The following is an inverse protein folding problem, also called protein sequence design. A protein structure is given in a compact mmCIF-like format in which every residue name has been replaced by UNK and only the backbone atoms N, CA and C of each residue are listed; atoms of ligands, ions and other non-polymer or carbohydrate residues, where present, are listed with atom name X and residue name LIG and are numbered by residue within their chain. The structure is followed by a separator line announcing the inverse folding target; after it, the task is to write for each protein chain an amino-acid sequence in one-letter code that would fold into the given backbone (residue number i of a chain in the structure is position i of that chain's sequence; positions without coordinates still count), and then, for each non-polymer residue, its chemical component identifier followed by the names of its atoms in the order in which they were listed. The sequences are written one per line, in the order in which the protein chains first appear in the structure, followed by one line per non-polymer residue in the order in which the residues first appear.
data_IF_958994816480
#
_entry.id   IF_958994816480
#
_cell.length_a   1.000
_cell.length_b   1.000
_cell.length_c   1.000
_cell.angle_alpha   90.00
_cell.angle_beta   90.00
_cell.angle_gamma   90.00
#
_symmetry.space_group_name_H-M   'P 1'
#
loop_
_entity.id
_entity.type
_entity.pdbx_description
1 polymer ?
#
# COMPACT_ATOMS: atom_id res chain seq x y z
N UNK A 1 39.67 -8.52 -7.41
CA UNK A 1 38.85 -9.45 -6.21
C UNK A 1 38.49 -10.16 -6.23
N UNK A 2 38.57 -11.51 -6.83
CA UNK A 2 37.63 -12.53 -6.59
C UNK A 2 36.55 -12.64 -5.75
N UNK A 3 35.48 -12.09 -5.96
CA UNK A 3 33.90 -12.13 -5.39
C UNK A 3 33.59 -13.60 -4.85
N UNK A 4 33.81 -14.08 -3.28
CA UNK A 4 33.66 -15.20 -2.77
C UNK A 4 31.96 -16.01 -3.06
N UNK A 5 31.96 -17.11 -3.04
CA UNK A 5 31.13 -17.49 -3.54
C UNK A 5 29.70 -17.79 -2.36
N UNK A 6 28.79 -16.85 -2.90
CA UNK A 6 27.48 -16.37 -1.77
C UNK A 6 26.89 -17.85 -1.54
N UNK A 7 26.86 -17.90 -0.30
CA UNK A 7 26.36 -19.40 -0.06
C UNK A 7 24.41 -18.88 0.78
N UNK A 8 23.92 -19.88 -0.58
CA UNK A 8 21.70 -19.21 -0.20
C UNK A 8 21.87 -20.70 0.28
N UNK A 9 20.46 -20.15 0.81
CA UNK A 9 19.64 -21.39 1.53
C UNK A 9 18.22 -20.59 0.68
N UNK A 10 17.07 -21.57 0.28
CA UNK A 10 15.55 -21.71 -0.13
C UNK A 10 14.76 -22.02 1.36
N UNK A 11 14.31 -20.82 1.22
CA UNK A 11 13.04 -20.91 2.11
C UNK A 11 11.39 -20.69 1.27
N UNK A 12 10.99 -21.26 1.62
CA UNK A 12 9.48 -21.54 1.31
C UNK A 12 8.42 -21.30 2.31
N UNK A 13 7.37 -20.55 1.65
CA UNK A 13 6.35 -19.46 2.60
C UNK A 13 4.79 -20.31 1.85
N UNK A 14 4.36 -21.07 3.45
CA UNK A 14 2.59 -21.37 2.96
C UNK A 14 2.23 -20.36 3.91
N UNK A 15 1.04 -19.56 2.75
CA UNK A 15 0.32 -19.21 3.68
C UNK A 15 -1.29 -19.55 3.90
N UNK A 16 -1.90 -19.30 5.30
CA UNK A 16 -2.80 -20.02 5.85
C UNK A 16 -4.07 -20.74 5.06
N UNK A 17 -4.38 -19.97 3.54
CA UNK A 17 -4.80 -20.63 2.50
C UNK A 17 -4.49 -21.90 1.90
N UNK A 18 -2.81 -21.70 1.72
CA UNK A 18 -2.30 -22.43 1.35
C UNK A 18 -1.83 -23.80 1.80
N UNK A 19 -1.99 -23.92 3.63
CA UNK A 19 -1.85 -25.30 4.43
C UNK A 19 -2.06 -26.56 3.40
N UNK A 20 -2.99 -26.59 3.10
CA UNK A 20 -3.96 -27.94 2.43
C UNK A 20 -3.11 -28.00 1.41
N UNK A 21 -2.84 -27.32 0.20
CA UNK A 21 -2.48 -27.52 -0.87
C UNK A 21 -0.47 -28.11 -0.72
N UNK A 22 0.13 -27.69 0.56
CA UNK A 22 1.42 -27.87 0.91
C UNK A 22 1.40 -29.35 1.61
N UNK A 23 -0.13 -29.83 2.39
CA UNK A 23 0.25 -31.00 3.11
C UNK A 23 0.19 -32.08 1.69
N UNK A 24 -0.59 -31.91 0.40
CA UNK A 24 -1.09 -32.83 -0.13
C UNK A 24 -0.22 -32.56 -1.32
N UNK A 25 0.21 -31.64 -1.79
CA UNK A 25 0.63 -31.80 -3.24
C UNK A 25 2.36 -31.32 -2.63
N UNK A 26 2.91 -30.81 -1.34
CA UNK A 26 3.86 -30.06 -1.30
C UNK A 26 4.18 -28.81 -1.90
N UNK A 27 3.37 -28.12 -2.39
CA UNK A 27 3.15 -27.18 -3.20
C UNK A 27 2.85 -25.12 -2.31
N UNK A 28 4.05 -24.44 -2.27
CA UNK A 28 4.65 -23.41 -1.79
C UNK A 28 3.67 -22.53 -2.76
N UNK A 29 3.51 -21.20 -1.32
CA UNK A 29 2.54 -20.11 -1.78
C UNK A 29 3.86 -19.02 -2.54
N UNK A 30 4.93 -19.17 -1.97
CA UNK A 30 6.10 -18.35 -2.85
C UNK A 30 7.44 -18.90 -1.97
N UNK A 31 8.36 -18.79 -2.61
CA UNK A 31 10.02 -19.31 -2.52
C UNK A 31 10.41 -18.34 -2.77
N UNK A 32 11.70 -18.00 -1.68
CA UNK A 32 13.14 -17.16 -2.02
C UNK A 32 14.27 -18.14 -1.55
N UNK A 33 15.13 -17.80 -3.11
CA UNK A 33 16.60 -17.55 -2.04
C UNK A 33 17.60 -16.70 -0.92
N UNK A 34 18.31 -17.25 -0.09
CA UNK A 34 18.34 -15.77 0.58
C UNK A 34 19.69 -16.14 1.54
N UNK A 35 20.57 -15.13 1.34
CA UNK A 35 22.26 -15.07 1.47
C UNK A 35 22.77 -15.82 2.71
N UNK A 36 22.67 -16.90 3.18
CA UNK A 36 23.09 -17.56 4.45
C UNK A 36 24.11 -16.17 5.86
N UNK A 37 24.79 -15.54 4.96
CA UNK A 37 24.90 -14.30 5.70
C UNK A 37 24.16 -13.33 6.57
N UNK A 38 22.87 -13.34 6.06
CA UNK A 38 21.72 -12.70 6.09
C UNK A 38 21.08 -13.24 7.61
N UNK A 39 21.13 -14.61 7.74
CA UNK A 39 20.72 -15.51 8.80
C UNK A 39 21.81 -15.87 9.68
N UNK A 40 23.28 -15.74 9.77
CA UNK A 40 24.51 -15.92 10.52
C UNK A 40 25.18 -14.90 10.67
N UNK A 41 24.29 -13.48 11.17
CA UNK A 41 25.08 -12.47 11.30
C UNK A 41 25.35 -12.34 13.17
N UNK A 42 26.62 -12.26 13.46
CA UNK A 42 26.48 -12.35 15.01
C UNK A 42 26.15 -10.79 15.24
N UNK A 43 25.43 -10.59 16.56
CA UNK A 43 25.22 -11.52 17.34
C UNK A 43 24.61 -12.33 17.49
N UNK A 44 23.21 -11.93 16.38
CA UNK A 44 21.86 -12.78 16.63
C UNK A 44 21.82 -13.35 15.02
N UNK A 45 22.06 -14.50 15.64
CA UNK A 45 21.57 -15.84 14.75
C UNK A 45 19.59 -15.61 14.55
N UNK A 46 19.43 -15.46 13.37
CA UNK A 46 17.87 -15.33 13.31
C UNK A 46 17.25 -16.46 12.23
N UNK A 47 16.76 -17.49 11.88
CA UNK A 47 16.22 -18.33 11.78
C UNK A 47 14.58 -17.87 10.65
N UNK A 48 14.12 -16.50 11.39
CA UNK A 48 13.44 -15.80 10.76
C UNK A 48 13.60 -15.14 9.50
N UNK A 49 13.14 -15.29 8.12
CA UNK A 49 13.11 -14.53 6.73
C UNK A 49 11.84 -13.75 6.45
N UNK A 50 11.99 -12.86 6.62
CA UNK A 50 10.48 -11.78 5.99
C UNK A 50 10.37 -12.42 5.05
N UNK A 51 9.58 -12.80 4.15
CA UNK A 51 8.80 -12.24 2.80
C UNK A 51 9.41 -11.14 2.06
N UNK A 52 9.63 -11.06 1.28
CA UNK A 52 10.13 -10.47 0.20
C UNK A 52 11.12 -10.09 0.43
N UNK A 53 13.02 -10.87 1.32
CA UNK A 53 13.96 -10.14 2.33
C UNK A 53 14.70 -9.63 1.26
N UNK A 54 14.99 -10.26 0.24
CA UNK A 54 16.00 -9.72 -0.84
C UNK A 54 15.14 -7.88 -1.41
N UNK A 55 14.22 -8.36 -1.59
CA UNK A 55 13.52 -6.84 -1.21
C UNK A 55 13.31 -5.65 -0.55
N UNK A 56 13.29 -6.16 0.64
CA UNK A 56 13.55 -5.23 1.83
C UNK A 56 15.03 -5.16 2.13
N UNK A 57 16.02 -5.77 1.24
CA UNK A 57 17.26 -5.47 1.59
C UNK A 57 17.75 -4.00 0.60
N UNK A 58 16.65 -4.26 -0.39
CA UNK A 58 17.15 -3.02 -1.47
C UNK A 58 16.92 -1.74 -1.21
N UNK A 59 16.01 -1.65 -0.14
CA UNK A 59 14.94 -0.82 0.70
C UNK A 59 15.88 -0.23 2.08
N UNK A 60 17.18 -0.96 2.20
CA UNK A 60 17.81 -0.20 3.40
C UNK A 60 18.17 0.81 3.94
N UNK A 61 18.63 1.47 3.13
CA UNK A 61 18.83 2.34 3.28
C UNK A 61 18.14 3.52 2.44
N UNK A 62 16.93 3.62 2.60
CA UNK A 62 15.88 4.27 2.45
C UNK A 62 15.73 5.13 3.89
N UNK A 63 14.52 5.97 3.79
CA UNK A 63 14.48 6.93 4.86
C UNK A 63 13.17 5.78 5.26
N UNK A 64 13.09 5.81 6.86
CA UNK A 64 11.88 5.39 7.14
C UNK A 64 10.90 6.36 8.04
N UNK A 65 9.54 6.08 7.80
CA UNK A 65 8.21 6.85 8.54
C UNK A 65 8.68 7.33 9.71
N UNK A 66 9.06 6.81 10.43
CA UNK A 66 9.69 7.75 11.98
C UNK A 66 10.86 8.69 11.79
N UNK A 67 11.72 8.49 10.73
CA UNK A 67 12.86 9.92 10.31
C UNK A 67 11.67 11.22 10.13
N UNK A 68 10.84 11.03 9.60
CA UNK A 68 9.74 12.20 9.08
C UNK A 68 8.56 12.27 9.69
N UNK A 69 8.19 11.36 10.12
CA UNK A 69 6.63 11.45 11.32
C UNK A 69 6.61 11.20 12.57
N UNK A 70 5.94 11.68 13.58
CA UNK A 70 5.57 11.32 14.87
C UNK A 70 4.74 10.07 15.22
N UNK A 71 5.35 9.17 15.37
CA UNK A 71 4.19 7.58 15.23
C UNK A 71 3.84 8.12 16.76
N UNK A 72 2.30 8.26 17.51
CA UNK A 72 2.69 8.11 18.69
C UNK A 72 0.97 7.16 18.89
N UNK A 73 0.98 6.26 20.15
CA UNK A 73 0.28 5.51 20.49
C UNK A 73 -0.64 6.32 21.29
N UNK A 74 -2.42 6.52 20.90
CA UNK A 74 -3.62 6.78 21.95
C UNK A 74 -3.53 6.59 23.07
N UNK A 75 -4.42 6.87 23.86
CA UNK A 75 -4.91 7.21 25.59
C UNK A 75 -5.09 5.37 25.98
N UNK A 76 -4.13 5.22 26.79
CA UNK A 76 -4.28 3.61 27.69
C UNK A 76 -5.03 3.97 29.08
N UNK A 77 -6.53 3.41 28.81
CA UNK A 77 -7.23 3.40 30.41
C UNK A 77 -7.03 2.43 31.27
N UNK A 78 -7.12 2.41 32.64
CA UNK A 78 -7.13 1.29 33.22
C UNK A 78 -8.35 -0.12 32.73
N UNK A 79 -8.36 -1.19 33.69
CA UNK A 79 -9.38 -1.86 33.30
C UNK A 79 -10.83 -1.69 33.51
N UNK A 80 -11.02 -0.72 34.64
CA UNK A 80 -12.18 -0.70 35.03
C UNK A 80 -12.65 0.77 34.92
N UNK A 81 -12.29 1.58 33.62
CA UNK A 81 -12.97 2.90 33.14
C UNK A 81 -14.36 2.53 33.07
N UNK A 82 -15.21 2.98 34.00
CA UNK A 82 -16.65 2.58 34.14
C UNK A 82 -17.11 3.81 35.03
N UNK A 83 -17.19 4.86 33.55
CA UNK A 83 -18.14 5.82 33.64
C UNK A 83 -17.97 6.66 34.46
N UNK A 84 -16.84 7.05 34.88
CA UNK A 84 -15.97 7.47 36.48
C UNK A 84 -16.68 8.93 36.44
N UNK A 85 -17.64 9.10 38.12
CA UNK A 85 -18.45 10.11 38.60
C UNK A 85 -17.69 11.17 38.30
N UNK A 86 -17.96 12.46 38.08
CA UNK A 86 -16.98 13.30 37.87
C UNK A 86 -16.30 13.72 36.74
N UNK A 87 -16.34 12.85 35.74
CA UNK A 87 -15.40 12.79 34.83
C UNK A 87 -16.03 13.73 34.23
N UNK A 88 -15.49 14.34 32.61
CA UNK A 88 -15.46 15.39 31.93
C UNK A 88 -15.48 14.58 30.54
N UNK A 89 -16.85 14.62 29.85
CA UNK A 89 -17.04 14.12 28.49
C UNK A 89 -15.79 14.59 27.37
N UNK A 90 -15.05 13.52 26.88
CA UNK A 90 -13.93 14.24 25.85
C UNK A 90 -14.12 13.44 24.32
N UNK A 91 -14.55 14.38 23.84
CA UNK A 91 -14.32 13.77 22.30
C UNK A 91 -12.89 12.76 22.15
N UNK A 92 -13.37 11.39 21.17
CA UNK A 92 -12.04 10.42 21.09
C UNK A 92 -12.32 9.11 20.14
N UNK A 93 -11.19 8.99 19.40
CA UNK A 93 -11.39 7.82 18.41
C UNK A 93 -10.89 6.88 18.77
N UNK A 94 -12.04 5.94 19.23
CA UNK A 94 -11.97 4.76 20.04
C UNK A 94 -11.54 3.79 19.58
N UNK A 95 -12.14 3.26 18.10
CA UNK A 95 -11.85 2.04 17.25
C UNK A 95 -11.93 2.58 15.79
N UNK A 96 -11.63 2.17 14.75
CA UNK A 96 -12.13 1.90 12.95
C UNK A 96 -13.05 0.85 12.73
N UNK A 97 -13.99 1.93 12.83
CA UNK A 97 -15.21 1.35 12.76
C UNK A 97 -15.05 0.67 11.91
N UNK A 98 -15.80 -1.13 11.71
CA UNK A 98 -15.14 -2.06 10.65
C UNK A 98 -15.95 -1.86 8.81
N UNK A 99 -17.23 -1.06 8.97
CA UNK A 99 -17.13 -0.65 7.51
C UNK A 99 -17.26 1.13 7.07
N UNK A 100 -16.01 1.64 7.76
CA UNK A 100 -15.72 2.96 7.53
C UNK A 100 -14.95 3.01 6.10
N UNK A 101 -14.60 3.41 5.52
CA UNK A 101 -13.94 3.33 4.21
C UNK A 101 -12.77 4.72 4.41
N UNK A 102 -11.51 3.93 3.31
CA UNK A 102 -10.71 5.27 3.72
C UNK A 102 -10.47 6.46 3.15
N UNK A 103 -11.63 6.97 2.44
CA UNK A 103 -11.53 8.47 1.71
C UNK A 103 -12.65 9.05 2.90
N UNK A 104 -13.17 8.17 4.03
CA UNK A 104 -14.15 8.94 4.70
C UNK A 104 -13.36 9.22 6.05
N UNK A 105 -13.61 10.19 6.87
CA UNK A 105 -13.12 10.82 7.77
C UNK A 105 -13.65 10.07 8.97
N UNK A 106 -12.45 9.76 10.20
CA UNK A 106 -13.20 9.45 11.55
C UNK A 106 -13.81 9.78 12.37
N UNK A 107 -14.98 9.39 13.13
CA UNK A 107 -15.79 10.10 13.51
C UNK A 107 -15.37 9.69 15.29
N UNK A 108 -15.31 10.84 15.89
CA UNK A 108 -14.93 11.10 17.67
C UNK A 108 -16.34 10.67 18.50
N UNK A 109 -16.23 9.58 19.28
CA UNK A 109 -17.36 9.28 20.43
C UNK A 109 -16.81 10.10 21.26
N UNK A 110 -17.63 10.44 22.22
CA UNK A 110 -18.67 11.35 23.12
C UNK A 110 -17.89 10.26 24.79
N UNK A 111 -16.45 9.83 25.03
CA UNK A 111 -16.20 9.16 26.73
C UNK A 111 -15.74 9.93 27.84
N UNK A 112 -16.75 10.00 28.55
CA UNK A 112 -16.47 10.49 30.09
C UNK A 112 -15.73 9.71 30.77
N UNK A 113 -14.19 10.53 31.42
CA UNK A 113 -12.97 9.88 32.21
C UNK A 113 -13.05 11.17 33.13
N UNK A 114 -12.03 10.57 34.00
CA UNK A 114 -11.12 11.18 34.90
C UNK A 114 -9.26 10.88 34.41
N UNK A 115 -8.69 11.33 34.99
CA UNK A 115 -6.83 11.42 34.82
C UNK A 115 -7.04 10.23 35.34
N UNK A 116 -7.22 10.10 35.97
CA UNK A 116 -7.20 8.77 37.71
C UNK A 116 -7.76 7.34 36.67
N UNK A 117 -8.60 7.60 35.87
CA UNK A 117 -8.95 6.08 34.77
C UNK A 117 -7.96 6.03 33.77
N UNK A 118 -7.02 7.22 33.31
CA UNK A 118 -6.20 7.27 32.50
C UNK A 118 -4.65 5.95 33.04
N UNK A 119 -4.03 5.02 32.55
CA UNK A 119 -2.90 4.63 32.65
C UNK A 119 -2.16 5.40 32.43
N UNK A 120 -2.34 5.92 31.25
CA UNK A 120 -0.92 6.63 30.25
C UNK A 120 -1.16 7.56 29.04
N UNK A 121 -0.66 8.66 29.55
CA UNK A 121 -1.30 8.97 28.23
C UNK A 121 -0.43 9.00 26.97
N UNK A 122 -0.46 8.72 25.95
CA UNK A 122 0.23 8.16 24.51
C UNK A 122 0.11 9.62 23.85
N UNK A 123 1.54 9.75 23.14
CA UNK A 123 1.33 11.13 22.42
C UNK A 123 0.11 11.76 21.59
N UNK A 124 -0.17 10.42 20.83
CA UNK A 124 -1.90 10.29 19.81
C UNK A 124 -2.55 11.35 20.71
N UNK A 125 -3.08 11.20 22.03
CA UNK A 125 -3.75 11.93 23.12
C UNK A 125 -3.64 13.84 22.71
N UNK A 126 -2.90 13.91 22.00
CA UNK A 126 -3.15 15.62 21.64
C UNK A 126 -4.03 15.73 20.56
N UNK A 127 -5.04 16.77 20.87
CA UNK A 127 -5.86 17.23 19.99
C UNK A 127 -5.47 18.10 19.28
N UNK A 128 -5.92 18.78 17.90
CA UNK A 128 -6.09 19.37 16.97
C UNK A 128 -4.74 20.06 16.08
N UNK A 129 -4.50 18.45 16.07
CA UNK A 129 -3.32 18.42 14.73
C UNK A 129 -3.49 17.31 13.92
N UNK A 130 -3.47 17.71 12.47
CA UNK A 130 -4.08 16.95 11.29
C UNK A 130 -2.98 15.74 11.54
N UNK A 131 -3.64 14.28 11.20
CA UNK A 131 -2.57 13.25 11.26
C UNK A 131 -3.33 12.15 10.18
N UNK A 132 -2.76 11.30 10.33
CA UNK A 132 -3.75 9.49 9.90
C UNK A 132 -3.34 8.83 11.02
N UNK A 133 -4.69 8.52 10.93
CA UNK A 133 -5.03 7.37 12.35
C UNK A 133 -5.16 5.83 11.50
N UNK A 134 -4.25 5.26 12.32
CA UNK A 134 -4.48 4.05 11.53
C UNK A 134 -4.40 2.84 13.08
N UNK A 135 -4.66 1.52 12.84
CA UNK A 135 -5.65 0.35 13.65
C UNK A 135 -4.16 -0.29 14.56
N UNK A 136 -4.18 -0.49 15.75
CA UNK A 136 -2.97 -1.01 16.45
C UNK A 136 -3.33 -2.75 15.90
N UNK A 137 -5.01 -3.29 16.17
CA UNK A 137 -5.20 -4.74 15.71
C UNK A 137 -4.95 -5.04 14.51
N UNK A 138 -4.98 -6.22 14.11
CA UNK A 138 -4.53 -6.02 12.34
C UNK A 138 -5.98 -6.11 11.81
N UNK A 139 -6.38 -5.75 10.49
CA UNK A 139 -7.50 -5.41 10.14
C UNK A 139 -8.08 -6.40 9.74
N UNK A 140 -7.03 -8.09 9.56
CA UNK A 140 -7.33 -8.80 8.69
C UNK A 140 -6.20 -9.81 8.63
N UNK A 141 -6.53 -11.55 8.39
CA UNK A 141 -5.34 -12.33 8.47
C UNK A 141 -4.82 -11.85 7.30
N UNK A 142 -5.45 -11.22 6.36
CA UNK A 142 -4.98 -10.87 4.61
C UNK A 142 -3.68 -10.43 4.65
N UNK A 143 -3.50 -9.76 3.47
CA UNK A 143 -2.19 -9.24 3.25
C UNK A 143 -2.56 -7.81 3.20
N UNK A 144 -3.92 -7.65 3.72
CA UNK A 144 -4.15 -6.42 4.04
C UNK A 144 -4.33 -6.00 5.45
N UNK A 145 -3.08 -5.40 6.17
CA UNK A 145 -3.52 -5.24 7.87
C UNK A 145 -3.35 -3.49 8.07
N UNK A 146 -3.27 -2.61 7.29
CA UNK A 146 -3.13 -1.48 7.79
C UNK A 146 -4.61 -1.31 7.38
N UNK A 147 -5.23 -0.07 7.98
CA UNK A 147 -6.14 0.87 7.96
C UNK A 147 -5.94 2.06 8.05
N UNK A 148 -6.41 2.86 7.57
CA UNK A 148 -6.11 4.18 7.75
C UNK A 148 -6.75 5.28 7.03
N UNK A 149 -6.65 6.08 8.13
CA UNK A 149 -8.20 7.37 7.46
C UNK A 149 -7.34 8.97 8.26
N UNK A 150 -7.78 9.80 6.94
CA UNK A 150 -7.05 11.40 6.93
C UNK A 150 -8.09 11.92 8.31
N UNK A 151 -7.18 12.27 9.51
CA UNK A 151 -7.89 13.10 10.42
C UNK A 151 -7.31 14.73 10.26
N UNK A 152 -8.15 15.26 9.72
CA UNK A 152 -7.78 16.48 9.38
C UNK A 152 -7.98 17.30 11.04
N UNK A 153 -8.73 16.82 11.68
CA UNK A 153 -9.17 17.72 12.76
C UNK A 153 -8.20 17.19 14.04
N UNK A 154 -7.66 16.09 13.81
CA UNK A 154 -6.60 15.62 14.87
C UNK A 154 -7.63 15.41 16.26
N UNK A 155 -8.07 14.79 16.15
CA UNK A 155 -8.85 13.98 17.60
C UNK A 155 -7.91 13.23 18.70
N UNK A 156 -8.05 12.98 19.48
CA UNK A 156 -7.49 12.34 20.51
C UNK A 156 -7.93 10.92 20.05
N UNK A 157 -6.69 10.03 19.96
CA UNK A 157 -6.69 8.29 20.10
C UNK A 157 -7.01 7.87 21.40
N UNK A 158 -7.50 6.23 21.26
CA UNK A 158 -7.19 5.11 22.17
C UNK A 158 -6.28 4.48 22.04
N UNK A 159 -5.77 3.43 22.41
CA UNK A 159 -4.43 2.65 22.74
C UNK A 159 -4.88 1.64 21.24
N UNK A 160 -5.70 1.44 21.12
CA UNK A 160 -6.49 1.17 20.06
C UNK A 160 -6.04 1.22 18.53
N UNK A 161 -5.55 2.88 18.27
CA UNK A 161 -5.56 3.29 17.60
C UNK A 161 -3.61 4.20 17.27
N UNK A 162 -3.40 3.94 16.50
CA UNK A 162 -1.93 5.18 16.72
C UNK A 162 -2.52 6.46 15.33
N UNK A 163 -1.49 7.36 15.92
CA UNK A 163 -1.35 8.64 15.18
C UNK A 163 -0.10 8.68 15.14
N UNK A 164 -0.21 8.96 13.37
CA UNK A 164 1.04 9.34 12.48
C UNK A 164 0.89 10.84 12.12
N UNK A 165 1.41 11.73 12.40
CA UNK A 165 1.62 13.12 12.55
C UNK A 165 2.81 13.39 11.67
N UNK A 166 2.96 13.61 9.97
CA UNK A 166 4.00 14.82 9.48
C UNK A 166 5.08 15.44 10.46
N UNK A 167 6.70 15.75 10.42
CA UNK A 167 7.11 16.32 11.89
C UNK A 167 7.05 17.62 11.25
N UNK A 168 6.97 19.10 12.48
CA UNK A 168 7.13 20.01 11.59
C UNK A 168 8.43 20.90 10.79
N UNK A 169 7.97 21.23 9.79
CA UNK A 169 9.02 21.54 8.56
C UNK A 169 9.37 20.78 7.91
N UNK A 170 8.67 19.18 7.86
CA UNK A 170 8.79 18.13 7.11
C UNK A 170 7.89 18.97 5.36
N UNK A 171 8.44 19.44 4.26
CA UNK A 171 7.51 19.67 3.10
C UNK A 171 7.26 18.30 2.43
N UNK A 172 8.13 17.37 2.76
CA UNK A 172 8.43 16.03 1.92
C UNK A 172 6.69 15.24 1.98
N UNK A 173 6.12 14.89 3.38
CA UNK A 173 5.48 14.42 3.62
C UNK A 173 3.79 15.11 3.63
N UNK A 174 3.04 15.46 3.13
CA UNK A 174 1.38 16.24 3.37
C UNK A 174 0.82 14.55 3.83
N UNK A 175 -0.42 15.05 4.43
CA UNK A 175 -1.13 14.05 5.14
C UNK A 175 -1.89 13.08 3.89
N UNK A 176 -2.00 13.89 2.73
CA UNK A 176 -2.58 13.44 1.74
C UNK A 176 -1.71 12.22 0.83
N UNK A 177 -0.14 12.33 1.51
CA UNK A 177 0.75 11.61 1.02
C UNK A 177 1.12 10.50 1.94
N UNK A 178 1.10 10.79 3.13
CA UNK A 178 1.04 9.62 4.31
C UNK A 178 0.17 8.67 4.17
N UNK A 179 -1.52 9.53 3.84
CA UNK A 179 -2.75 9.05 3.55
C UNK A 179 -2.05 7.37 2.67
N UNK A 180 -1.64 7.91 1.28
CA UNK A 180 -1.24 7.20 0.28
C UNK A 180 -0.49 6.18 0.42
N UNK A 181 0.37 6.30 1.24
CA UNK A 181 1.68 5.21 1.63
C UNK A 181 0.98 4.52 2.09
N UNK A 182 0.30 4.61 3.36
CA UNK A 182 -0.59 4.04 4.14
C UNK A 182 -1.11 2.79 3.61
N UNK A 183 -2.04 3.49 3.15
CA UNK A 183 -2.70 2.40 1.80
C UNK A 183 -2.61 1.71 0.66
N UNK A 184 -0.99 1.95 0.71
CA UNK A 184 -0.60 1.25 -0.71
C UNK A 184 -0.18 -0.27 -0.15
N UNK A 185 -0.15 -0.93 -1.64
CA UNK A 185 0.10 -1.94 -1.25
C UNK A 185 1.90 -2.16 -1.16
N UNK A 186 2.45 -1.14 -1.05
CA UNK A 186 3.60 -0.73 -0.24
C UNK A 186 3.80 -1.14 1.40
N UNK A 187 2.78 -0.37 1.94
CA UNK A 187 2.57 -0.25 3.49
C UNK A 187 2.52 -1.15 4.25
N UNK A 188 1.16 -1.96 3.04
CA UNK A 188 0.32 -3.47 3.44
C UNK A 188 1.26 -4.57 3.39
N UNK A 189 2.00 -4.61 2.62
CA UNK A 189 2.64 -6.07 2.28
C UNK A 189 4.10 -5.68 3.52
N UNK A 190 4.60 -4.41 3.69
CA UNK A 190 5.68 -4.45 4.57
C UNK A 190 4.72 -5.03 6.16
N UNK A 191 3.95 -4.26 6.18
CA UNK A 191 2.89 -4.90 7.49
C UNK A 191 2.68 -6.07 7.62
N UNK A 192 2.49 -6.92 6.24
CA UNK A 192 2.32 -8.00 6.02
C UNK A 192 3.13 -9.31 6.71
N UNK A 193 4.29 -8.56 6.15
CA UNK A 193 5.51 -9.42 6.62
C UNK A 193 5.95 -9.00 7.72
N UNK A 194 6.58 -8.05 8.30
CA UNK A 194 6.93 -7.83 9.87
C UNK A 194 5.54 -7.97 10.65
N UNK A 195 4.68 -7.73 10.47
CA UNK A 195 3.78 -7.79 11.75
C UNK A 195 3.22 -9.44 12.19
N UNK A 196 3.62 -9.41 13.61
CA UNK A 196 3.27 -10.65 14.41
C UNK A 196 1.60 -11.08 14.03
N UNK A 197 1.25 -12.00 14.72
CA UNK A 197 0.02 -12.68 14.63
C UNK A 197 -1.22 -11.76 15.34
N UNK A 198 -1.02 -10.52 15.86
CA UNK A 198 -1.67 -9.64 16.59
C UNK A 198 -2.08 -8.22 16.28
N UNK A 199 -0.61 -7.70 16.68
CA UNK A 199 -1.16 -6.09 16.49
C UNK A 199 0.08 -5.45 15.56
N UNK A 200 0.21 -4.35 14.92
CA UNK A 200 1.07 -3.76 14.76
C UNK A 200 1.19 -2.66 15.32
N UNK A 201 2.27 -2.65 15.73
CA UNK A 201 2.98 -1.69 16.78
C UNK A 201 3.29 -0.52 16.14
N UNK A 202 4.10 0.43 16.82
CA UNK A 202 4.71 1.66 16.94
C UNK A 202 6.04 1.87 15.75
N UNK A 203 6.38 0.91 16.39
CA UNK A 203 7.93 0.36 15.96
C UNK A 203 7.67 -0.22 14.47
N UNK A 204 6.49 -1.12 14.04
CA UNK A 204 6.95 -1.63 12.74
C UNK A 204 6.11 -0.42 12.02
N UNK A 205 4.81 0.39 12.36
CA UNK A 205 5.36 1.97 11.50
C UNK A 205 6.50 3.08 11.59
N UNK A 206 7.21 2.42 12.38
CA UNK A 206 8.48 3.35 12.19
C UNK A 206 9.03 3.06 11.55
N UNK A 207 9.81 1.85 11.31
CA UNK A 207 10.76 0.72 10.29
C UNK A 207 10.01 1.36 9.24
N UNK A 208 8.61 1.51 8.69
CA UNK A 208 8.25 1.59 7.07
C UNK A 208 9.18 2.32 6.27
N UNK A 209 10.05 1.50 5.00
CA UNK A 209 10.65 2.29 4.19
C UNK A 209 9.81 2.89 3.60
N UNK A 210 10.22 4.20 3.67
CA UNK A 210 9.70 5.35 2.34
C UNK A 210 10.31 5.79 1.53
N UNK A 211 9.72 5.95 0.30
CA UNK A 211 10.47 6.53 -1.15
C UNK A 211 12.03 7.38 -0.25
N UNK A 212 12.60 7.39 -1.68
CA UNK A 212 13.96 8.49 -0.98
C UNK A 212 13.62 10.10 -1.04
N UNK A 213 13.95 10.64 -0.23
CA UNK A 213 13.60 12.07 0.04
C UNK A 213 13.30 12.85 -0.82
N UNK A 214 14.07 12.82 -2.00
CA UNK A 214 13.94 13.49 -3.53
C UNK A 214 13.01 13.20 -4.36
N UNK A 215 12.39 11.94 -3.98
CA UNK A 215 11.25 11.59 -4.65
C UNK A 215 10.20 11.86 -3.78
N UNK A 216 9.85 11.93 -2.48
CA UNK A 216 8.90 12.31 -1.75
C UNK A 216 8.39 13.88 -2.38
N UNK A 217 10.01 14.64 -1.94
CA UNK A 217 9.64 15.85 -2.50
C UNK A 217 8.79 16.55 -3.97
N UNK A 218 9.15 15.23 -4.69
CA UNK A 218 8.74 15.33 -6.23
C UNK A 218 7.41 14.81 -5.62
N UNK A 219 6.01 14.40 -4.67
CA UNK A 219 5.07 14.14 -4.63
C UNK A 219 3.65 14.64 -5.04
N UNK A 220 4.03 15.56 -5.64
CA UNK A 220 2.53 16.53 -6.58
C UNK A 220 1.54 15.32 -6.94
N UNK A 221 2.14 14.44 -7.77
CA UNK A 221 1.22 13.77 -8.41
C UNK A 221 0.23 12.75 -7.59
N UNK A 222 1.05 12.45 -6.42
CA UNK A 222 0.53 11.96 -5.55
C UNK A 222 -0.73 12.13 -4.84
N UNK A 223 -0.66 13.75 -4.13
CA UNK A 223 -1.22 14.31 -4.16
C UNK A 223 -2.52 14.66 -4.85
N UNK A 224 -2.12 14.99 -5.98
CA UNK A 224 -3.77 15.12 -6.94
C UNK A 224 -4.47 13.55 -7.12
N UNK A 225 -3.73 13.00 -7.24
CA UNK A 225 -4.29 11.67 -7.44
C UNK A 225 -5.31 11.30 -6.43
N UNK A 226 -4.69 11.50 -4.62
CA UNK A 226 -5.55 11.47 -3.87
C UNK A 226 -6.86 12.32 -3.66
N UNK A 227 -6.32 13.66 -4.29
CA UNK A 227 -7.46 14.74 -3.87
C UNK A 227 -8.49 14.25 -4.84
N UNK A 228 -8.12 13.67 -6.32
CA UNK A 228 -9.19 13.42 -7.57
C UNK A 228 -10.23 12.40 -7.05
N UNK A 229 -9.30 11.19 -5.93
CA UNK A 229 -10.21 10.09 -5.36
C UNK A 229 -11.24 10.24 -4.34
N UNK A 230 -10.35 10.69 -3.64
CA UNK A 230 -11.43 11.06 -1.94
C UNK A 230 -12.36 12.68 -2.19
N UNK A 231 -11.71 13.33 -3.29
CA UNK A 231 -13.21 13.89 -3.80
C UNK A 231 -14.48 13.03 -4.68
N UNK A 232 -13.97 12.59 -5.39
CA UNK A 232 -14.94 11.65 -6.18
C UNK A 232 -16.08 10.57 -5.28
N UNK A 233 -15.06 10.12 -4.26
CA UNK A 233 -15.72 9.48 -3.71
C UNK A 233 -16.28 9.55 -2.49
N UNK A 234 -16.16 11.19 -1.83
CA UNK A 234 -16.60 11.84 -0.69
C UNK A 234 -18.04 12.43 -1.76
N UNK A 235 -18.03 12.81 -2.98
CA UNK A 235 -19.13 12.97 -4.01
C UNK A 235 -20.05 11.86 -4.01
N UNK A 236 -20.26 10.74 -4.20
CA UNK A 236 -20.06 9.39 -4.49
C UNK A 236 -21.18 9.29 -3.10
N UNK A 237 -20.54 9.50 -2.01
CA UNK A 237 -21.20 8.95 -0.79
C UNK A 237 -22.64 10.14 -0.33
N UNK A 238 -22.23 11.02 -1.21
CA UNK A 238 -23.53 12.52 -0.87
C UNK A 238 -24.57 11.88 -2.06
N UNK A 239 -24.42 11.58 -2.86
CA UNK A 239 -25.24 11.31 -4.08
C UNK A 239 -25.65 9.50 -4.44
N UNK A 240 -26.50 8.76 -3.23
CA UNK A 240 -26.06 7.13 -3.57
C UNK A 240 -26.57 6.64 -4.85
N UNK A 241 -27.35 7.61 -5.42
CA UNK A 241 -27.77 7.14 -7.07
C UNK A 241 -27.15 6.88 -7.99
N UNK A 242 -25.85 7.76 -7.61
CA UNK A 242 -24.61 7.91 -8.62
C UNK A 242 -23.17 6.07 -8.26
N UNK A 243 -23.56 5.53 -7.36
CA UNK A 243 -22.34 5.22 -6.22
C UNK A 243 -22.05 3.78 -7.40
N UNK A 244 -23.24 3.28 -7.79
CA UNK A 244 -23.30 1.64 -8.75
C UNK A 244 -22.01 2.28 -10.14
N UNK A 245 -22.50 3.80 -10.78
CA UNK A 245 -21.69 4.23 -11.89
C UNK A 245 -20.52 4.81 -11.68
N UNK A 246 -20.27 5.18 -10.52
CA UNK A 246 -18.70 5.91 -10.07
C UNK A 246 -17.99 4.39 -9.60
N UNK A 247 -18.37 3.15 -9.61
CA UNK A 247 -17.80 2.24 -8.43
C UNK A 247 -16.34 1.85 -9.93
N UNK A 248 -16.61 2.03 -11.21
CA UNK A 248 -15.38 1.41 -12.05
C UNK A 248 -14.32 2.79 -11.92
N UNK A 249 -15.00 3.97 -11.91
CA UNK A 249 -14.18 5.50 -11.94
C UNK A 249 -13.21 5.58 -10.77
N UNK A 250 -13.92 4.94 -9.76
CA UNK A 250 -13.59 4.97 -8.52
C UNK A 250 -11.78 4.17 -8.39
N UNK A 251 -12.60 2.78 -9.08
CA UNK A 251 -11.50 2.35 -9.22
C UNK A 251 -10.40 2.40 -9.68
N UNK A 252 -10.25 2.85 -11.02
CA UNK A 252 -9.26 3.11 -11.40
C UNK A 252 -8.24 4.85 -11.06
N UNK A 253 -9.75 5.33 -10.16
CA UNK A 253 -9.02 6.76 -9.49
C UNK A 253 -7.69 6.07 -8.26
N UNK A 254 -8.40 5.19 -7.70
CA UNK A 254 -7.58 4.17 -6.36
C UNK A 254 -6.46 3.49 -6.80
N UNK A 255 -6.63 2.87 -8.31
CA UNK A 255 -5.29 2.06 -8.90
C UNK A 255 -4.67 3.08 -8.89
N UNK A 256 -4.64 4.87 -9.86
CA UNK A 256 -3.75 5.69 -10.25
C UNK A 256 -3.01 5.99 -8.47
N UNK A 257 -3.76 5.88 -7.43
CA UNK A 257 -3.21 6.47 -5.89
C UNK A 257 -1.89 5.40 -6.06
N UNK A 258 -2.02 4.25 -6.09
CA UNK A 258 -1.52 3.01 -6.00
C UNK A 258 -0.20 2.61 -6.89
N UNK A 259 -0.73 3.68 -7.50
CA UNK A 259 0.71 3.64 -9.00
C UNK A 259 1.64 4.60 -8.88
N UNK A 260 1.14 6.35 -8.34
CA UNK A 260 1.84 6.99 -8.52
C UNK A 260 2.64 7.07 -6.92
N UNK A 261 2.61 6.11 -6.00
CA UNK A 261 3.09 5.82 -4.88
C UNK A 261 4.00 4.88 -5.21
N UNK A 262 3.91 4.18 -5.39
CA UNK A 262 4.98 2.68 -6.42
C UNK A 262 5.71 3.35 -7.10
N UNK A 263 5.41 4.38 -7.96
CA UNK A 263 6.85 4.93 -8.90
C UNK A 263 7.94 5.71 -8.08
N UNK A 264 7.57 6.74 -6.67
CA UNK A 264 8.38 7.07 -5.68
C UNK A 264 9.45 5.88 -5.62
N UNK A 265 8.73 5.07 -5.37
CA UNK A 265 9.93 4.14 -4.94
C UNK A 265 11.07 3.68 -5.95
N UNK A 266 10.70 3.89 -7.31
CA UNK A 266 11.39 3.22 -8.13
C UNK A 266 11.75 2.04 -8.87
N UNK A 267 10.66 1.21 -8.20
CA UNK A 267 11.32 -0.27 -7.74
C UNK A 267 11.50 -0.58 -9.84
N UNK A 268 12.27 -1.97 -8.92
CA UNK A 268 12.49 -2.41 -10.86
C UNK A 268 11.38 -3.55 -10.88
N UNK A 269 10.48 -3.51 -11.96
CA UNK A 269 9.39 -3.91 -12.59
C UNK A 269 8.71 -5.26 -11.74
N UNK A 270 9.92 -6.24 -12.08
CA UNK A 270 9.83 -7.48 -11.21
C UNK A 270 9.49 -7.07 -9.73
N UNK A 271 10.13 -6.54 -9.05
CA UNK A 271 9.79 -6.69 -7.67
C UNK A 271 8.43 -5.72 -7.36
N UNK A 272 8.03 -4.83 -8.05
CA UNK A 272 6.66 -4.41 -8.05
C UNK A 272 5.52 -5.07 -8.05
N UNK A 273 6.12 -5.99 -9.50
CA UNK A 273 4.88 -7.39 -9.58
C UNK A 273 5.29 -8.09 -8.39
N UNK A 274 6.15 -8.14 -7.55
CA UNK A 274 6.10 -9.48 -7.33
C UNK A 274 5.46 -8.87 -5.83
N UNK A 275 5.24 -7.68 -5.43
CA UNK A 275 4.36 -7.17 -3.98
C UNK A 275 2.87 -7.21 -4.53
N UNK A 276 3.10 -6.38 -5.41
CA UNK A 276 1.10 -6.64 -6.36
C UNK A 276 0.56 -7.85 -6.25
N UNK A 277 1.39 -9.12 -6.95
CA UNK A 277 0.44 -10.43 -6.81
C UNK A 277 0.50 -10.76 -5.16
N UNK A 278 1.15 -10.18 -4.43
CA UNK A 278 0.35 -10.98 -2.79
C UNK A 278 -0.95 -10.43 -2.27
N UNK A 279 -1.29 -9.57 -3.44
CA UNK A 279 -3.15 -8.93 -3.14
C UNK A 279 -3.93 -9.82 -4.05
N UNK A 280 -3.26 -10.69 -5.37
CA UNK A 280 -4.12 -11.30 -6.02
C UNK A 280 -4.94 -12.44 -5.24
N UNK A 281 -6.41 -12.35 -5.31
CA UNK A 281 -7.44 -13.28 -4.63
C UNK A 281 -7.49 -12.55 -3.45
N UNK A 282 -6.90 -11.29 -2.77
CA UNK A 282 -7.58 -11.02 -1.44
C UNK A 282 -8.39 -9.70 -1.38
N UNK A 283 -9.78 -9.42 -1.46
CA UNK A 283 -10.76 -8.32 -1.54
C UNK A 283 -9.82 -7.05 -0.42
N UNK A 284 -9.43 -6.29 -1.39
CA UNK A 284 -9.24 -5.07 -0.37
C UNK A 284 -10.30 -4.31 0.56
N UNK A 285 -10.18 -4.23 1.56
CA UNK A 285 -10.94 -4.02 2.70
C UNK A 285 -10.89 -1.93 2.67
N UNK A 286 -11.59 -1.46 2.93
CA UNK A 286 -11.58 0.24 2.97
C UNK A 286 -12.07 1.12 1.89
N UNK A 287 -12.80 0.10 0.58
CA UNK A 287 -13.01 0.72 -0.74
C UNK A 287 -14.51 0.44 -0.98
N UNK A 288 -15.17 0.78 -1.77
CA UNK A 288 -16.46 1.02 -2.26
C UNK A 288 -16.77 -0.14 -3.34
N UNK A 289 -15.71 -0.54 -3.36
CA UNK A 289 -15.88 -1.60 -4.97
C UNK A 289 -15.04 -2.38 -4.94
N UNK A 290 -15.11 -3.35 -5.90
CA UNK A 290 -14.40 -4.89 -5.45
C UNK A 290 -13.04 -4.73 -6.49
N UNK A 291 -12.39 -4.84 -5.64
CA UNK A 291 -10.71 -4.96 -6.17
C UNK A 291 -9.79 -6.33 -5.53
N UNK A 292 -9.47 -7.15 -6.67
CA UNK A 292 -9.52 -8.41 -5.86
C UNK A 292 -7.91 -8.93 -6.04
N UNK A 293 -7.48 -7.80 -7.82
CA UNK A 293 -5.88 -8.54 -8.33
C UNK A 293 -5.95 -6.64 -8.98
N UNK A 294 -4.65 -6.24 -8.86
CA UNK A 294 -4.12 -5.39 -9.72
C UNK A 294 -3.64 -5.21 -11.24
N UNK A 295 -3.21 -6.78 -11.63
CA UNK A 295 -3.38 -7.35 -13.10
C UNK A 295 -4.21 -8.24 -13.56
N UNK A 296 -4.49 -8.50 -14.48
CA UNK A 296 -5.28 -9.52 -14.85
C UNK A 296 -4.61 -11.03 -14.47
N UNK A 297 -5.40 -12.55 -14.30
CA UNK A 297 -4.20 -13.40 -14.09
C UNK A 297 -3.87 -13.95 -14.82
N UNK A 298 -3.93 -14.07 -16.15
CA UNK A 298 -3.37 -14.32 -17.58
C UNK A 298 -2.28 -13.42 -17.64
N UNK A 299 -1.98 -11.63 -17.13
CA UNK A 299 -1.24 -10.98 -17.51
C UNK A 299 0.71 -11.31 -16.95
N UNK A 300 1.09 -11.59 -18.14
CA UNK A 300 2.52 -12.29 -17.87
C UNK A 300 3.62 -10.86 -17.96
N UNK A 301 3.11 -9.72 -18.91
CA UNK A 301 4.05 -9.28 -18.92
C UNK A 301 4.68 -8.14 -17.61
N UNK A 302 6.13 -8.27 -16.95
CA UNK A 302 6.19 -7.63 -15.67
C UNK A 302 6.92 -5.97 -16.09
N UNK A 303 5.37 -5.11 -16.20
CA UNK A 303 5.72 -3.93 -16.36
C UNK A 303 4.87 -2.63 -15.34
N UNK A 304 5.41 -1.94 -14.61
CA UNK A 304 4.88 -1.46 -13.85
C UNK A 304 3.58 -0.98 -14.08
N UNK A 305 2.62 -0.43 -12.43
CA UNK A 305 1.26 -0.81 -12.85
C UNK A 305 1.09 0.84 -13.63
N UNK A 306 2.40 2.06 -13.28
CA UNK A 306 1.82 3.44 -14.19
C UNK A 306 1.97 3.31 -15.34
N UNK A 307 2.39 2.68 -16.16
CA UNK A 307 2.77 2.00 -17.65
C UNK A 307 1.81 1.50 -17.59
N UNK A 308 1.13 0.26 -17.22
CA UNK A 308 -0.20 -0.52 -16.99
C UNK A 308 -1.42 0.31 -17.49
N UNK A 309 -1.33 1.69 -16.49
CA UNK A 309 -2.60 2.25 -16.65
C UNK A 309 -2.26 3.06 -17.44
N UNK A 310 -1.42 3.25 -18.14
CA UNK A 310 -1.10 4.49 -18.98
C UNK A 310 -2.10 4.50 -20.25
N UNK A 311 -2.47 5.33 -20.72
CA UNK A 311 -2.94 5.46 -22.32
C UNK A 311 -2.49 5.00 -23.42
N UNK A 312 -1.19 5.06 -23.36
CA UNK A 312 0.22 4.69 -24.39
C UNK A 312 -0.30 2.89 -24.48
N UNK A 313 -0.50 2.37 -23.32
CA UNK A 313 -0.35 1.11 -22.92
C UNK A 313 -1.59 0.63 -23.16
N UNK A 314 -3.08 1.73 -22.64
CA UNK A 314 -4.09 1.11 -22.54
C UNK A 314 -4.47 0.70 -24.56
N UNK A 315 -4.39 1.82 -24.86
CA UNK A 315 -4.31 1.58 -26.68
C UNK A 315 -3.23 0.99 -27.74
N UNK A 316 -2.18 0.39 -26.89
CA UNK A 316 -1.43 -0.68 -27.38
C UNK A 316 -1.80 -2.24 -27.33
N UNK A 317 -2.96 -2.34 -26.65
CA UNK A 317 -3.77 -3.97 -26.62
C UNK A 317 -3.61 -3.92 -28.01
N UNK A 318 -3.67 -5.46 -28.12
CA UNK A 318 -4.42 -6.14 -29.48
C UNK A 318 -5.50 -5.57 -29.81
N UNK A 319 -6.54 -5.53 -29.10
CA UNK A 319 -7.87 -5.42 -29.19
C UNK A 319 -7.73 -3.80 -29.64
N UNK A 320 -7.38 -2.93 -29.25
CA UNK A 320 -7.29 -1.46 -29.16
C UNK A 320 -6.59 -1.18 -31.04
N UNK A 321 -5.78 -2.06 -30.78
CA UNK A 321 -4.48 -1.69 -32.22
C UNK A 321 -5.50 -2.74 -33.30
N UNK A 322 -6.32 -3.45 -33.09
CA UNK A 322 -7.54 -4.43 -34.58
C UNK A 322 -8.43 -3.49 -34.59
N UNK A 323 -8.84 -2.05 -33.38
CA UNK A 323 -9.70 -0.82 -33.79
C UNK A 323 -9.22 -0.06 -34.61
N UNK A 324 -7.25 0.30 -34.84
CA UNK A 324 -7.09 1.27 -35.44
C UNK A 324 -6.95 0.72 -36.82
N UNK A 325 -7.89 1.14 -37.53
CA UNK A 325 -7.88 1.17 -39.08
C UNK A 325 -6.21 1.47 -39.53
N UNK A 326 -5.27 0.80 -39.46
CA UNK A 326 -3.62 1.23 -40.10
C UNK A 326 -3.77 1.80 -41.27
N UNK A 327 -5.13 1.53 -42.16
CA UNK A 327 -5.02 1.30 -43.18
C UNK A 327 -5.24 2.79 -43.69
N UNK A 328 -5.97 3.52 -42.98
CA UNK A 328 -6.59 4.66 -42.63
C UNK A 328 -5.59 5.48 -42.40
N UNK A 329 -4.50 5.65 -41.61
CA UNK A 329 -3.85 5.98 -41.05
C UNK A 329 -2.22 6.52 -41.92
N UNK A 330 -1.87 5.03 -42.40
CA UNK A 330 -1.02 5.29 -42.87
C UNK A 330 -0.62 6.44 -44.32
N UNK A 331 0.40 7.33 -44.65
CA UNK A 331 0.55 8.31 -45.37
C UNK A 331 0.63 7.53 -46.75
N UNK A 332 0.66 7.68 -47.92
CA UNK A 332 0.95 7.15 -48.94
C UNK A 332 2.71 6.93 -48.87
N UNK A 333 3.43 7.60 -48.60
CA UNK A 333 4.76 7.48 -48.30
C UNK A 333 5.08 5.77 -47.78
N UNK A 334 3.92 5.73 -46.43
CA UNK A 334 4.41 4.83 -45.51
C UNK A 334 4.07 3.64 -45.93
N UNK A 335 2.94 3.56 -47.27
CA UNK A 335 2.32 2.53 -47.46
C UNK A 335 3.52 1.97 -48.76
N UNK A 336 3.75 3.09 -49.43
CA UNK A 336 4.99 2.62 -50.63
C UNK A 336 6.06 2.04 -50.10
N UNK A 337 6.58 2.09 -48.60
CA UNK A 337 7.59 2.00 -48.07
C UNK A 337 7.69 0.72 -47.48
N UNK A 338 5.98 0.19 -47.07
CA UNK A 338 5.91 -0.72 -47.09
C UNK A 338 5.67 -2.44 -47.84
N UNK A 339 5.10 -1.60 -49.27
CA UNK A 339 5.45 -2.49 -50.06
C UNK A 339 6.68 -2.54 -50.78
N UNK A 340 7.35 -1.60 -50.97
CA UNK A 340 8.94 -1.85 -51.03
C UNK A 340 9.33 -3.15 -50.10
N UNK A 341 9.13 -3.05 -48.51
CA UNK A 341 9.87 -3.79 -47.81
C UNK A 341 9.10 -4.99 -48.36
N UNK A 342 7.88 -5.59 -48.33
CA UNK A 342 7.51 -6.92 -48.52
C UNK A 342 7.77 -7.43 -50.34
N UNK A 343 8.08 -6.19 -51.25
CA UNK A 343 8.83 -7.33 -52.00
C UNK A 343 10.04 -7.54 -52.12
N UNK A 344 10.83 -6.88 -51.13
CA UNK A 344 12.45 -7.29 -50.58
C UNK A 344 12.32 -8.62 -49.76
N UNK A 345 11.73 -9.21 -49.39
CA UNK A 345 11.14 -10.17 -48.59
C UNK A 345 10.58 -11.44 -49.39
N UNK A 346 10.43 -11.10 -50.92
CA UNK A 346 10.18 -12.49 -51.57
C UNK A 346 10.91 -13.29 -52.30
N UNK A 347 11.99 -11.89 -52.56
CA UNK A 347 12.80 -11.87 -53.72
C UNK A 347 14.17 -12.86 -52.53
N UNK A 348 14.10 -12.99 -51.24
CA UNK A 348 15.15 -13.78 -50.62
C UNK A 348 14.94 -15.42 -50.13
N UNK A 349 13.81 -16.04 -50.86
CA UNK A 349 13.30 -17.62 -51.13
C UNK A 349 13.06 -17.44 -52.39
N UNK A 350 13.86 -17.59 -52.96
CA UNK A 350 14.63 -18.54 -54.36
C UNK A 350 15.86 -18.30 -54.39
#
# INVERSE_FOLDING_TARGET
RKARPRSTTRYAYVADKGVEAFQKRFAFGYEQEIDVAHIARPPHFTLVAPLLARFWDSLADNPRLGDLADIGRGIEFNKECSGANGGRPRQILRYVESNILHHQTPKPESLVFTDADVRFWGTAATAGKPQVVVNAARASRSPWKIWALMDPDGWPTTKRLIAIRPKPGTTALSIEVLWAILTSPMAQAYAHCGSGKRDIDTQTYAALPLPLLRDLEDSGAVERAVKAYVGKARAADAAPGLAAQAADDLKQLRLQVDAEVLKLYDLAPRDERAILDRFNGHPRPGVPFEQTEYYPRDFVPWIPLHEYLSPAFQRSTVGEIRKIDFAKQLTPRMKEALRRAGELHLDEDE
#
